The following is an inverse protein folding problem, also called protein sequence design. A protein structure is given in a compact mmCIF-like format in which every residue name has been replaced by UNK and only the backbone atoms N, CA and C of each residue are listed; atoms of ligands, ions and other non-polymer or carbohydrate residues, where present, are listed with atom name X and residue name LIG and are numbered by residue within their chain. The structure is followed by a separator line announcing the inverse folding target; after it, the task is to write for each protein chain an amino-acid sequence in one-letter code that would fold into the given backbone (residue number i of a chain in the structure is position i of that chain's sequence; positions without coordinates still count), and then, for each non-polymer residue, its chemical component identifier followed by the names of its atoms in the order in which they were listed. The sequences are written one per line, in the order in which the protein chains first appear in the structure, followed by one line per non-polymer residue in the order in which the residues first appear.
data_IF_244749151045
#
_entry.id   IF_244749151045
#
_cell.length_a   1.000
_cell.length_b   1.000
_cell.length_c   1.000
_cell.angle_alpha   90.00
_cell.angle_beta   90.00
_cell.angle_gamma   90.00
#
_symmetry.space_group_name_H-M   'P 1'
#
loop_
_entity.id
_entity.type
_entity.pdbx_description
1 polymer ?
#
# COMPACT_ATOMS: atom_id res chain seq x y z
N UNK A 1 13.28 12.28 -29.98
CA UNK A 1 13.07 12.21 -28.91
C UNK A 1 13.39 10.55 -28.53
N UNK A 2 14.39 10.07 -28.01
CA UNK A 2 14.62 8.71 -27.52
C UNK A 2 13.11 8.08 -26.72
N UNK A 3 12.49 7.07 -27.42
CA UNK A 3 11.54 5.96 -27.00
C UNK A 3 11.85 5.73 -25.36
N UNK A 4 11.08 6.44 -24.73
CA UNK A 4 11.70 6.09 -22.89
C UNK A 4 10.88 4.08 -22.82
N UNK A 5 11.80 3.55 -22.64
CA UNK A 5 11.40 1.62 -22.41
C UNK A 5 11.25 1.89 -20.81
N UNK A 6 10.19 2.20 -20.20
CA UNK A 6 9.58 1.41 -19.09
C UNK A 6 9.28 -0.02 -19.29
N UNK A 7 9.65 -0.53 -18.34
CA UNK A 7 9.15 -1.67 -17.80
C UNK A 7 8.56 -2.38 -16.59
N UNK A 8 8.22 -1.57 -15.66
CA UNK A 8 7.76 -1.80 -14.57
C UNK A 8 6.43 -0.54 -14.68
N UNK A 9 5.56 -0.99 -14.45
CA UNK A 9 4.63 0.21 -13.69
C UNK A 9 3.83 -0.50 -12.53
N UNK A 10 3.87 0.35 -11.58
CA UNK A 10 4.05 0.09 -9.90
C UNK A 10 2.72 0.74 -10.04
N UNK A 11 1.49 -0.01 -9.18
CA UNK A 11 0.25 0.72 -8.92
C UNK A 11 -0.16 0.70 -7.36
N UNK A 12 -0.55 1.74 -7.00
CA UNK A 12 -1.50 1.73 -5.92
C UNK A 12 -3.12 1.39 -5.89
N UNK A 13 -3.26 0.88 -5.23
CA UNK A 13 -4.69 0.13 -4.61
C UNK A 13 -5.68 1.03 -4.50
N UNK A 14 -5.76 1.68 -2.95
CA UNK A 14 -6.66 2.42 -3.13
C UNK A 14 -6.45 4.00 -3.27
N UNK A 15 -7.86 4.33 -3.64
CA UNK A 15 -7.91 5.81 -4.20
C UNK A 15 -7.05 5.84 -6.18
N UNK A 16 -6.20 4.64 -6.26
CA UNK A 16 -5.73 4.54 -7.40
C UNK A 16 -6.33 3.32 -9.03
N UNK A 17 -5.85 2.20 -8.21
CA UNK A 17 -6.44 0.87 -9.00
C UNK A 17 -7.96 0.55 -8.64
N UNK A 18 -8.38 0.81 -7.80
CA UNK A 18 -9.79 0.63 -6.82
C UNK A 18 -10.41 1.53 -7.09
N UNK A 19 -11.30 0.97 -7.81
CA UNK A 19 -12.95 2.44 -7.63
C UNK A 19 -13.05 3.15 -6.17
N UNK A 20 -14.24 4.06 -6.13
CA UNK A 20 -14.77 4.32 -4.80
C UNK A 20 -15.68 3.14 -4.16
N UNK A 21 -15.81 2.03 -5.24
CA UNK A 21 -16.50 0.96 -4.93
C UNK A 21 -15.49 -0.46 -4.54
N UNK A 22 -14.55 -0.53 -4.55
CA UNK A 22 -13.46 -0.77 -4.12
C UNK A 22 -13.53 -2.37 -5.08
N UNK A 23 -13.69 -2.26 -6.57
CA UNK A 23 -13.81 -2.97 -7.52
C UNK A 23 -12.39 -2.29 -8.75
N UNK A 24 -12.12 -3.10 -9.38
CA UNK A 24 -10.81 -2.85 -10.66
C UNK A 24 -12.18 -2.38 -12.08
N UNK A 25 -12.36 -1.15 -12.15
CA UNK A 25 -12.96 -1.36 -13.62
C UNK A 25 -12.73 -2.13 -15.04
N UNK A 26 -12.90 -2.83 -15.50
CA UNK A 26 -13.35 -3.51 -16.57
C UNK A 26 -12.34 -2.64 -18.03
N UNK A 27 -12.23 -1.39 -18.02
CA UNK A 27 -11.23 -0.86 -18.95
C UNK A 27 -9.70 -0.72 -18.25
N UNK A 28 -9.70 -0.57 -17.01
CA UNK A 28 -8.39 -0.43 -16.72
C UNK A 28 -7.68 -2.07 -16.58
N UNK A 29 -8.37 -2.90 -16.44
CA UNK A 29 -7.98 -4.25 -16.81
C UNK A 29 -7.84 -4.71 -17.97
N UNK A 30 -8.44 -4.25 -18.98
CA UNK A 30 -8.16 -4.26 -20.70
C UNK A 30 -6.65 -3.54 -20.85
N UNK A 31 -6.62 -2.06 -20.38
CA UNK A 31 -5.28 -1.61 -20.44
C UNK A 31 -4.36 -1.75 -19.75
N UNK A 32 -4.16 -2.36 -18.44
CA UNK A 32 -2.89 -3.64 -17.98
C UNK A 32 -2.96 -4.58 -18.65
N UNK A 33 -3.94 -5.33 -19.41
CA UNK A 33 -3.18 -6.26 -19.95
C UNK A 33 -2.84 -6.23 -21.25
N UNK A 34 -3.05 -4.71 -22.11
CA UNK A 34 -2.31 -4.48 -23.06
C UNK A 34 -1.07 -4.40 -22.98
N UNK A 35 -0.52 -3.17 -21.54
CA UNK A 35 0.86 -3.03 -21.23
C UNK A 35 1.53 -4.54 -20.99
N UNK A 36 0.97 -5.63 -20.21
CA UNK A 36 1.17 -6.65 -19.92
C UNK A 36 1.90 -7.54 -21.21
N UNK A 37 1.17 -7.47 -22.53
CA UNK A 37 1.52 -8.18 -24.00
C UNK A 37 2.37 -7.59 -24.14
N UNK A 38 3.10 -6.41 -24.06
CA UNK A 38 4.12 -5.43 -24.82
C UNK A 38 5.31 -5.91 -23.91
N UNK A 39 4.81 -6.59 -22.52
CA UNK A 39 6.25 -7.20 -21.51
C UNK A 39 6.64 -6.71 -21.00
N UNK A 40 5.74 -5.00 -20.31
CA UNK A 40 5.76 -4.56 -18.96
C UNK A 40 4.65 -5.19 -17.71
N UNK A 41 5.74 -5.15 -16.66
CA UNK A 41 5.14 -5.80 -15.57
C UNK A 41 4.78 -4.79 -14.78
N UNK A 42 3.12 -5.04 -14.93
CA UNK A 42 2.23 -4.01 -14.18
C UNK A 42 1.74 -5.18 -12.81
N UNK A 43 2.49 -4.16 -11.29
CA UNK A 43 2.60 -4.43 -10.45
C UNK A 43 1.74 -3.79 -8.98
N UNK A 44 1.42 -4.33 -8.17
CA UNK A 44 0.96 -3.87 -7.25
C UNK A 44 1.63 -3.35 -6.40
N UNK A 45 1.93 -2.24 -5.68
CA UNK A 45 2.40 -1.21 -4.77
C UNK A 45 1.64 -0.87 -3.49
N UNK A 46 1.31 -1.61 -2.50
CA UNK A 46 0.42 -1.32 -1.90
C UNK A 46 0.63 -1.15 -0.41
N UNK A 47 -0.23 -0.15 0.76
CA UNK A 47 -0.20 -1.07 1.72
C UNK A 47 -1.05 -1.93 2.49
N UNK A 48 -1.21 -2.54 1.43
CA UNK A 48 -2.58 -3.73 1.95
C UNK A 48 -1.11 -4.90 2.12
N UNK A 49 -1.67 -5.91 2.79
CA UNK A 49 -1.20 -7.37 2.69
C UNK A 49 -1.71 -8.46 1.87
N UNK A 50 -0.54 -9.18 1.93
CA UNK A 50 -1.43 -10.16 0.51
C UNK A 50 -2.21 -10.81 0.97
N UNK A 51 -2.71 -11.56 2.29
CA UNK A 51 -4.44 -12.03 2.17
C UNK A 51 -5.12 -10.56 1.90
N UNK A 52 -5.20 -9.45 2.01
CA UNK A 52 -6.04 -8.32 1.49
C UNK A 52 -6.24 -8.37 0.06
N UNK A 53 -4.94 -8.59 -0.55
CA UNK A 53 -4.52 -8.81 -2.22
C UNK A 53 -5.20 -9.57 -2.81
N UNK A 54 -5.19 -10.86 -2.42
CA UNK A 54 -5.62 -12.51 -2.78
C UNK A 54 -7.87 -11.78 -3.32
N UNK A 55 -8.40 -10.89 -2.68
CA UNK A 55 -9.83 -10.75 -3.13
C UNK A 55 -9.34 -9.84 -4.60
N UNK A 56 -8.65 -9.50 -4.82
CA UNK A 56 -8.47 -8.89 -6.45
C UNK A 56 -7.92 -9.67 -7.75
N UNK A 57 -6.65 -10.89 -7.08
CA UNK A 57 -5.85 -11.64 -7.74
C UNK A 57 -6.46 -12.26 -8.81
N UNK A 58 -7.35 -12.83 -9.30
CA UNK A 58 -8.19 -13.10 -10.21
C UNK A 58 -8.86 -12.16 -11.35
N UNK A 59 -9.13 -10.93 -10.68
CA UNK A 59 -9.71 -10.18 -11.55
C UNK A 59 -8.70 -9.66 -12.63
N UNK A 60 -7.01 -9.26 -11.97
CA UNK A 60 -6.40 -9.07 -12.65
C UNK A 60 -4.92 -10.10 -12.97
N UNK A 61 -5.20 -11.32 -13.56
CA UNK A 61 -4.32 -12.45 -13.20
C UNK A 61 -3.18 -12.12 -13.82
N UNK A 62 -2.41 -10.99 -15.17
CA UNK A 62 -1.66 -10.59 -15.51
C UNK A 62 -0.57 -9.75 -14.89
N UNK A 63 -1.10 -9.46 -12.83
CA UNK A 63 -0.32 -9.02 -12.43
C UNK A 63 0.57 -9.79 -11.54
N UNK A 64 1.82 -10.41 -11.77
CA UNK A 64 2.52 -11.23 -11.34
C UNK A 64 2.84 -10.98 -9.64
N UNK A 65 3.44 -9.31 -9.94
CA UNK A 65 4.50 -9.33 -8.74
C UNK A 65 3.63 -8.31 -8.05
N UNK A 66 4.02 -8.02 -6.34
CA UNK A 66 3.13 -7.06 -5.58
C UNK A 66 4.09 -6.61 -4.35
N UNK A 67 4.53 -5.97 -4.37
CA UNK A 67 5.14 -4.82 -2.95
C UNK A 67 3.56 -4.23 -2.25
N UNK A 68 3.86 -5.43 -0.91
CA UNK A 68 2.75 -4.86 0.10
C UNK A 68 3.44 -4.61 1.22
N UNK A 69 2.49 -4.28 2.31
CA UNK A 69 2.60 -3.66 3.66
C UNK A 69 3.77 -2.31 3.16
N UNK A 70 3.24 -1.26 2.45
CA UNK A 70 3.69 -0.27 2.05
C UNK A 70 5.35 -0.72 1.91
N UNK A 71 5.72 -1.47 1.65
CA UNK A 71 7.36 -2.19 1.06
C UNK A 71 7.85 -3.21 1.68
N UNK A 72 7.22 -3.35 2.85
CA UNK A 72 7.74 -4.07 4.23
C UNK A 72 7.61 -5.82 3.08
N UNK A 73 7.05 -5.91 2.54
CA UNK A 73 6.88 -7.54 1.42
C UNK A 73 6.92 -7.25 -0.12
N UNK A 74 7.82 -7.92 -0.37
CA UNK A 74 8.10 -8.10 -1.86
C UNK A 74 7.74 -9.38 -2.61
N UNK A 75 6.28 -9.86 -2.92
CA UNK A 75 5.60 -11.18 -3.15
C UNK A 75 5.64 -11.52 -4.86
N UNK A 76 6.10 -12.89 -5.10
CA UNK A 76 5.69 -13.30 -6.09
C UNK A 76 4.34 -14.23 -6.11
N UNK A 77 3.61 -13.61 -6.79
CA UNK A 77 2.36 -14.46 -6.29
C UNK A 77 2.25 -15.52 -7.76
N UNK A 78 2.69 -16.07 -8.35
CA UNK A 78 2.75 -17.17 -9.26
C UNK A 78 3.59 -18.11 -8.49
N UNK A 79 5.17 -18.05 -8.10
CA UNK A 79 5.43 -18.73 -7.14
C UNK A 79 5.41 -19.28 -5.83
N UNK A 80 4.52 -18.00 -5.60
CA UNK A 80 3.90 -18.12 -3.77
C UNK A 80 5.12 -17.67 -3.12
N UNK A 81 5.78 -16.87 -3.62
CA UNK A 81 7.12 -16.99 -2.72
C UNK A 81 7.51 -15.27 -1.99
N UNK A 82 8.15 -15.28 -1.07
CA UNK A 82 8.68 -13.95 -0.79
C UNK A 82 10.22 -13.72 -1.73
N UNK A 83 10.11 -12.37 -2.26
CA UNK A 83 11.70 -11.59 -3.21
C UNK A 83 11.86 -11.40 -1.56
N UNK A 84 11.62 -10.34 -1.24
CA UNK A 84 12.32 -9.60 0.15
C UNK A 84 11.38 -9.20 1.03
N UNK A 85 12.11 -9.06 2.64
CA UNK A 85 11.29 -8.66 3.58
C UNK A 85 12.02 -8.28 4.16
N UNK A 86 11.42 -6.98 5.35
CA UNK A 86 11.84 -6.16 5.96
C UNK A 86 10.85 -6.06 7.41
N UNK A 87 10.67 -6.88 7.95
CA UNK A 87 9.57 -6.68 9.22
C UNK A 87 10.37 -5.76 10.74
N UNK A 88 8.89 -5.39 10.61
CA UNK A 88 9.24 -4.72 12.12
C UNK A 88 9.39 -5.45 13.38
N UNK A 89 9.96 -5.35 14.40
CA UNK A 89 10.11 -6.37 15.48
C UNK A 89 9.23 -6.52 16.38
N UNK A 90 8.99 -7.72 17.09
CA UNK A 90 7.13 -7.76 17.78
C UNK A 90 7.45 -7.16 18.67
N UNK A 91 8.56 -6.69 19.62
CA UNK A 91 8.44 -6.03 20.50
C UNK A 91 8.15 -4.96 20.25
N UNK A 92 8.80 -4.06 19.24
CA UNK A 92 8.06 -2.53 18.77
C UNK A 92 6.76 -2.64 18.19
N UNK A 93 6.18 -3.47 17.66
CA UNK A 93 4.51 -3.81 17.25
C UNK A 93 3.63 -3.57 18.58
N UNK A 94 4.60 -4.53 19.78
CA UNK A 94 3.61 -4.63 20.58
C UNK A 94 3.67 -3.25 21.75
N UNK A 95 4.81 -2.79 21.65
CA UNK A 95 4.42 -1.40 22.42
C UNK A 95 4.03 -0.10 21.57
N UNK A 96 3.75 -0.33 19.77
CA UNK A 96 3.05 0.33 19.28
C UNK A 96 1.70 0.17 19.20
N UNK A 97 1.22 -1.41 19.76
CA UNK A 97 -0.37 -1.95 20.06
C UNK A 97 -0.84 -1.23 21.03
N UNK A 98 -0.09 -0.98 22.74
CA UNK A 98 0.10 -0.31 24.10
C UNK A 98 -0.64 0.84 24.05
N UNK A 99 0.49 1.46 22.74
CA UNK A 99 0.51 3.02 22.41
C UNK A 99 -1.45 3.63 21.98
N UNK A 100 -1.54 2.84 20.83
CA UNK A 100 -3.03 2.61 20.84
C UNK A 100 -3.97 2.74 20.96
N UNK A 101 -4.11 1.76 22.18
CA UNK A 101 -4.42 1.51 23.65
C UNK A 101 -4.93 2.92 24.42
N UNK A 102 -3.82 3.12 24.51
CA UNK A 102 -3.71 4.49 25.27
C UNK A 102 -4.63 5.59 24.79
N UNK A 103 -4.47 5.85 23.31
CA UNK A 103 -5.10 6.70 22.16
C UNK A 103 -6.69 5.84 22.22
N UNK A 104 -7.00 4.99 22.94
CA UNK A 104 -8.33 4.32 22.35
C UNK A 104 -8.49 4.10 20.94
N UNK A 105 -7.61 3.85 20.15
CA UNK A 105 -7.63 3.47 18.70
C UNK A 105 -7.50 2.23 18.45
N UNK A 106 -7.42 1.93 17.32
CA UNK A 106 -7.92 1.12 16.32
C UNK A 106 -6.57 0.14 15.70
N UNK A 107 -5.38 -0.93 16.68
CA UNK A 107 -4.43 -1.38 16.08
C UNK A 107 -4.89 -2.07 14.61
N UNK A 108 -4.04 -2.08 13.85
CA UNK A 108 -4.05 -3.38 12.82
C UNK A 108 -2.79 -3.72 12.65
N UNK A 109 -2.27 -5.28 12.45
CA UNK A 109 -1.10 -5.69 12.58
C UNK A 109 -1.37 -6.58 11.42
N UNK A 110 -0.64 -6.68 10.37
CA UNK A 110 -0.12 -7.11 9.39
C UNK A 110 1.18 -7.97 8.99
N UNK A 111 0.99 -8.91 9.01
CA UNK A 111 1.67 -9.98 8.72
C UNK A 111 2.18 -10.58 7.03
N UNK A 112 2.78 -11.50 6.82
CA UNK A 112 2.68 -12.09 5.69
C UNK A 112 1.86 -12.91 5.23
N UNK A 113 1.63 -13.16 6.07
CA UNK A 113 0.74 -14.28 5.39
C UNK A 113 -1.34 -14.19 6.29
N UNK A 114 -1.25 -12.86 7.22
CA UNK A 114 -3.07 -12.81 8.02
C UNK A 114 -2.57 -11.29 8.20
N UNK A 115 -3.60 -11.14 8.77
CA UNK A 115 -3.94 -9.55 9.42
C UNK A 115 -4.98 -9.93 10.57
N UNK A 116 -4.11 -9.20 11.47
CA UNK A 116 -4.86 -9.48 12.88
C UNK A 116 -5.41 -7.76 13.37
N UNK A 117 -6.66 -7.57 14.37
CA UNK A 117 -7.42 -6.52 14.66
C UNK A 117 -8.14 -7.12 16.29
N UNK A 118 -8.39 -6.42 16.79
CA UNK A 118 -8.89 -6.57 18.28
C UNK A 118 -10.43 -6.93 17.72
N UNK A 119 -11.33 -7.93 18.33
CA UNK A 119 -12.50 -8.56 17.60
C UNK A 119 -13.48 -7.03 18.02
N UNK A 120 -13.32 -6.30 18.94
CA UNK A 120 -14.16 -5.36 19.56
C UNK A 120 -13.92 -4.23 18.62
N UNK A 121 -13.35 -3.78 17.92
CA UNK A 121 -12.79 -2.93 16.76
C UNK A 121 -13.63 -3.00 15.78
N UNK A 122 -13.28 -4.49 15.33
CA UNK A 122 -14.06 -4.23 14.36
C UNK A 122 -15.83 -4.11 14.30
N UNK A 123 -16.26 -4.04 15.04
CA UNK A 123 -18.09 -4.05 14.97
C UNK A 123 -18.04 -2.04 15.22
N UNK A 124 -16.87 -1.73 15.52
CA UNK A 124 -16.84 -0.37 15.57
C UNK A 124 -16.00 0.39 14.76
N UNK A 125 -15.95 -0.05 13.80
CA UNK A 125 -14.75 0.31 12.48
C UNK A 125 -15.63 1.85 12.22
N UNK A 126 -16.18 2.27 12.13
CA UNK A 126 -17.10 3.45 11.92
C UNK A 126 -16.62 4.70 12.53
N UNK A 127 -16.22 4.85 13.89
CA UNK A 127 -15.75 5.38 14.59
C UNK A 127 -14.60 5.86 14.50
N UNK A 128 -13.71 5.06 14.28
CA UNK A 128 -12.05 5.07 13.55
C UNK A 128 -12.28 5.34 11.90
N UNK A 129 -13.26 6.00 11.10
CA UNK A 129 -13.12 6.32 10.04
C UNK A 129 -13.07 5.59 8.80
N UNK A 130 -12.52 4.31 9.61
CA UNK A 130 -12.25 2.64 8.55
C UNK A 130 -13.80 2.21 8.39
N UNK A 131 -14.90 2.56 8.58
CA UNK A 131 -16.14 1.11 7.98
C UNK A 131 -16.16 1.05 6.47
N UNK A 132 -15.34 1.90 6.03
CA UNK A 132 -15.92 1.41 4.13
C UNK A 132 -15.07 -0.04 4.02
N UNK A 133 -13.89 -0.95 5.01
CA UNK A 133 -13.10 -1.76 5.11
C UNK A 133 -13.85 -3.14 5.92
N UNK A 134 -14.98 -2.34 6.90
CA UNK A 134 -15.32 -3.35 8.25
C UNK A 134 -15.82 -4.51 7.08
N UNK A 135 -16.93 -4.89 5.66
CA UNK A 135 -16.96 -6.00 5.60
C UNK A 135 -15.66 -7.21 5.02
N UNK A 136 -14.19 -6.20 4.40
CA UNK A 136 -13.41 -6.86 4.43
C UNK A 136 -12.37 -7.51 5.49
N UNK A 137 -12.46 -6.97 6.63
CA UNK A 137 -11.83 -7.05 8.37
C UNK A 137 -12.75 -8.11 8.43
N UNK A 138 -13.88 -8.09 8.42
CA UNK A 138 -14.73 -9.35 8.81
C UNK A 138 -14.41 -10.51 8.34
N UNK A 139 -14.15 -10.28 7.22
CA UNK A 139 -13.97 -11.88 6.48
C UNK A 139 -12.75 -12.43 6.65
N UNK A 140 -11.63 -11.77 6.64
CA UNK A 140 -9.85 -11.86 6.25
C UNK A 140 -9.60 -11.80 7.27
N UNK A 141 -9.89 -10.94 8.85
CA UNK A 141 -8.51 -10.99 9.63
C UNK A 141 -8.69 -11.73 10.86
N UNK A 142 -8.18 -12.21 11.58
CA UNK A 142 -7.95 -13.01 12.87
C UNK A 142 -8.01 -11.85 13.65
N UNK A 143 -9.60 -12.10 14.42
CA UNK A 143 -9.89 -11.46 15.55
C UNK A 143 -8.87 -12.10 17.22
N UNK A 144 -8.48 -11.09 17.52
CA UNK A 144 -8.17 -11.55 19.04
C UNK A 144 -8.48 -10.58 20.26
N UNK A 145 -8.66 -11.24 21.24
CA UNK A 145 -9.06 -10.27 22.39
C UNK A 145 -8.07 -9.29 23.26
N UNK A 146 -6.65 -9.63 22.95
CA UNK A 146 -5.52 -8.79 23.49
C UNK A 146 -4.36 -8.56 22.02
N UNK A 147 -4.74 -7.45 21.81
CA UNK A 147 -3.61 -7.08 20.64
C UNK A 147 -2.38 -7.13 21.09
N UNK A 148 -1.97 -6.48 21.93
CA UNK A 148 -0.33 -6.36 22.94
C UNK A 148 0.09 -7.61 23.14
N UNK A 149 -0.72 -8.35 23.89
CA UNK A 149 -0.28 -10.08 24.17
C UNK A 149 -0.01 -11.06 22.64
N UNK A 150 -0.77 -10.60 21.95
CA UNK A 150 -0.60 -11.65 20.72
C UNK A 150 0.71 -10.79 19.89
N UNK A 151 0.56 -9.50 19.74
CA UNK A 151 1.58 -9.32 19.03
C UNK A 151 3.00 -9.51 19.35
N UNK A 152 3.09 -9.89 20.41
CA UNK A 152 4.81 -10.72 21.40
C UNK A 152 5.24 -11.67 20.95
N UNK A 153 4.25 -12.42 20.27
CA UNK A 153 4.34 -13.84 19.60
C UNK A 153 4.33 -13.64 17.90
N UNK A 154 3.89 -12.82 17.15
CA UNK A 154 4.25 -12.82 16.17
C UNK A 154 5.55 -12.34 15.29
N UNK A 155 5.59 -12.99 14.21
CA UNK A 155 6.83 -13.25 13.31
C UNK A 155 6.17 -12.33 11.94
N UNK A 156 7.18 -11.95 11.46
CA UNK A 156 7.20 -11.47 10.04
C UNK A 156 6.32 -10.49 9.34
N UNK A 157 6.35 -9.59 11.04
CA UNK A 157 5.47 -8.02 10.92
C UNK A 157 6.01 -7.44 9.62
N UNK A 158 4.98 -6.91 8.83
CA UNK A 158 5.51 -6.23 7.58
C UNK A 158 5.19 -5.12 8.24
N UNK A 159 3.62 -4.40 8.64
CA UNK A 159 3.20 -3.28 9.14
C UNK A 159 2.55 -3.14 10.06
N UNK A 160 2.70 -2.00 10.88
CA UNK A 160 1.56 -1.11 11.90
C UNK A 160 1.07 -0.84 11.57
N UNK A 161 -0.66 -0.62 11.16
CA UNK A 161 -1.46 0.67 11.15
C UNK A 161 -2.17 0.87 12.58
N UNK A 162 -2.20 2.36 13.11
CA UNK A 162 -3.66 2.65 13.90
C UNK A 162 -4.26 3.63 13.29
N UNK A 163 -5.48 3.56 13.48
CA UNK A 163 -6.44 4.27 13.05
C UNK A 163 -7.63 4.78 14.43
N UNK A 164 -7.66 6.09 14.61
CA UNK A 164 -7.73 7.13 15.27
C UNK A 164 -8.98 7.41 14.93
N UNK A 165 -9.54 7.77 16.11
CA UNK A 165 -11.43 8.83 16.25
C UNK A 165 -10.79 9.72 15.48
N UNK A 166 -10.09 10.66 15.93
CA UNK A 166 -10.09 12.11 15.92
C UNK A 166 -8.22 12.17 15.03
N UNK A 167 -8.27 13.15 13.66
CA UNK A 167 -6.97 13.72 13.52
C UNK A 167 -5.59 14.17 14.43
N UNK A 168 -6.21 15.01 15.48
CA UNK A 168 -5.37 15.37 16.42
C UNK A 168 -4.62 14.55 17.32
N UNK A 169 -6.10 13.11 17.50
CA UNK A 169 -5.11 12.22 18.72
C UNK A 169 -4.06 11.59 17.31
N UNK A 170 -4.04 11.45 16.08
CA UNK A 170 -3.19 10.60 15.12
C UNK A 170 -2.25 11.67 15.18
N UNK A 171 -2.22 13.13 14.84
CA UNK A 171 -0.82 14.03 14.98
C UNK A 171 -0.26 13.93 16.41
N UNK A 172 -1.14 13.90 17.20
CA UNK A 172 -0.57 13.52 18.81
C UNK A 172 0.33 12.62 18.92
N UNK A 173 -0.30 11.19 18.29
CA UNK A 173 0.65 9.83 18.67
C UNK A 173 1.79 9.76 17.72
N UNK A 174 1.77 10.52 16.57
CA UNK A 174 2.57 10.79 15.35
C UNK A 174 4.26 12.00 15.40
N UNK A 175 3.36 12.74 16.40
CA UNK A 175 4.85 12.98 17.31
C UNK A 175 5.59 13.04 18.52
N UNK A 176 4.80 11.82 19.45
CA UNK A 176 5.09 10.83 20.41
C UNK A 176 5.93 9.62 20.13
N UNK A 177 6.21 9.19 18.55
CA UNK A 177 6.36 8.19 18.15
C UNK A 177 7.37 8.67 17.12
N UNK A 178 7.27 9.82 16.47
CA UNK A 178 8.19 10.31 15.11
C UNK A 178 9.74 9.91 15.49
N UNK A 179 10.69 9.81 16.73
CA UNK A 179 11.76 9.41 17.16
C UNK A 179 12.30 8.17 17.20
N UNK A 180 11.46 7.24 17.21
CA UNK A 180 11.45 5.66 16.81
C UNK A 180 11.74 5.49 15.62
N UNK A 181 12.90 4.25 15.52
CA UNK A 181 13.32 3.87 13.78
C UNK A 181 12.08 3.14 13.46
N UNK A 182 11.47 4.01 12.76
CA UNK A 182 10.24 3.28 11.99
C UNK A 182 10.36 4.61 10.87
N UNK A 183 9.46 4.19 10.13
CA UNK A 183 9.34 4.81 8.42
C UNK A 183 7.82 4.87 9.15
N UNK A 184 7.10 6.41 8.45
CA UNK A 184 5.96 6.77 9.01
C UNK A 184 4.90 7.23 7.29
N UNK A 185 3.74 7.07 7.65
CA UNK A 185 2.99 7.66 6.63
C UNK A 185 1.53 8.08 7.12
N UNK A 186 0.88 9.11 6.38
CA UNK A 186 -0.44 9.09 7.00
C UNK A 186 -1.20 9.16 5.69
N UNK A 187 -1.44 8.39 5.13
CA UNK A 187 -2.48 8.03 3.96
C UNK A 187 -3.61 8.59 4.20
N UNK A 188 -4.10 8.96 5.16
CA UNK A 188 -5.30 9.59 5.58
C UNK A 188 -5.83 10.35 6.88
N UNK A 189 -5.77 11.43 7.40
CA UNK A 189 -5.75 12.61 8.15
C UNK A 189 -5.64 11.83 9.81
N UNK A 190 -6.76 10.28 9.72
CA UNK A 190 -6.85 9.67 11.19
C UNK A 190 -5.98 8.24 10.97
N UNK A 191 -5.36 8.07 10.20
CA UNK A 191 -4.14 6.67 10.36
C UNK A 191 -2.91 6.85 9.81
N UNK A 192 -2.80 6.10 10.91
CA UNK A 192 -0.85 6.23 10.64
C UNK A 192 -0.46 5.04 10.38
N UNK A 193 0.26 4.65 9.54
CA UNK A 193 1.06 3.52 9.38
C UNK A 193 2.44 3.44 9.78
N UNK A 194 2.85 2.18 10.33
CA UNK A 194 4.88 2.83 10.44
C UNK A 194 4.84 1.02 10.37
N UNK A 195 6.51 1.12 9.17
CA UNK A 195 6.89 0.27 8.94
C UNK A 195 8.46 0.09 9.85
N UNK A 196 9.15 -0.71 9.20
CA UNK A 196 10.71 -0.87 9.77
C UNK A 196 11.49 0.18 8.90
N UNK A 197 12.77 0.99 9.87
CA UNK A 197 12.98 2.00 9.40
C UNK A 197 13.86 1.82 7.92
N UNK A 198 13.41 3.30 6.99
CA UNK A 198 14.03 3.28 5.37
C UNK A 198 13.08 2.02 4.99
N UNK A 199 12.26 1.73 5.42
CA UNK A 199 10.65 0.67 4.26
C UNK A 199 9.88 1.82 3.67
N UNK A 200 9.80 2.08 2.64
CA UNK A 200 8.78 2.33 1.76
C UNK A 200 8.44 2.01 0.51
N UNK A 201 7.23 2.12 0.25
CA UNK A 201 6.63 1.62 -1.42
C UNK A 201 8.05 2.37 -2.35
N UNK A 202 8.99 3.68 -2.14
CA UNK A 202 10.01 3.34 -3.44
C UNK A 202 10.86 2.49 -2.48
N UNK A 203 10.77 1.88 -1.63
CA UNK A 203 11.96 0.88 -1.20
C UNK A 203 11.83 -0.83 -1.76
N UNK A 204 10.97 -1.12 -1.42
CA UNK A 204 10.24 -2.18 -1.86
C UNK A 204 10.05 -2.45 -3.33
N UNK A 205 9.79 -1.30 -4.38
CA UNK A 205 9.50 -1.22 -5.87
C UNK A 205 10.90 -1.33 -6.13
N UNK A 206 12.06 -0.98 -5.91
CA UNK A 206 13.40 -0.90 -6.00
C UNK A 206 13.84 -2.14 -5.42
N UNK A 207 13.76 -2.75 -4.43
CA UNK A 207 14.19 -4.52 -4.27
C UNK A 207 13.24 -5.28 -5.07
N UNK A 208 12.35 -4.88 -5.81
CA UNK A 208 11.52 -5.83 -7.05
C UNK A 208 12.00 -5.54 -8.38
N UNK A 209 12.86 -3.76 -8.49
CA UNK A 209 13.27 -3.63 -9.64
C UNK A 209 14.68 -4.48 -9.90
N UNK A 210 15.45 -4.22 -8.71
CA UNK A 210 16.80 -4.67 -8.78
C UNK A 210 16.78 -6.40 -9.22
N UNK A 211 15.52 -7.34 -8.63
CA UNK A 211 15.31 -8.97 -8.83
C UNK A 211 15.12 -9.32 -9.97
N UNK A 212 14.43 -8.00 -10.45
CA UNK A 212 13.85 -8.25 -12.12
C UNK A 212 14.72 -7.79 -13.42
N UNK A 213 16.34 -7.24 -12.21
CA UNK A 213 17.05 -6.47 -13.12
C UNK A 213 16.81 -5.27 -14.30
N UNK A 214 15.92 -4.39 -13.31
CA UNK A 214 15.34 -3.22 -13.97
C UNK A 214 15.31 -1.78 -13.81
N UNK A 215 16.38 -1.09 -14.07
CA UNK A 215 16.72 0.26 -13.66
C UNK A 215 15.68 1.37 -13.60
N UNK A 216 15.67 1.88 -11.79
CA UNK A 216 14.62 2.43 -11.42
C UNK A 216 13.80 3.56 -12.30
N UNK A 217 14.89 4.47 -13.10
CA UNK A 217 14.56 4.62 -14.08
C UNK A 217 13.74 4.22 -15.45
N UNK A 218 13.96 3.35 -15.47
CA UNK A 218 12.65 2.06 -16.65
C UNK A 218 11.35 1.88 -15.68
N UNK A 219 10.97 2.38 -14.63
CA UNK A 219 9.97 2.37 -13.48
C UNK A 219 8.90 3.49 -13.93
N UNK A 220 7.68 3.31 -14.07
CA UNK A 220 6.87 4.11 -13.71
C UNK A 220 5.90 4.06 -12.16
N UNK A 221 5.81 5.06 -11.60
CA UNK A 221 4.82 5.16 -10.46
C UNK A 221 3.20 5.84 -10.71
N UNK A 222 2.59 5.70 -10.12
CA UNK A 222 0.91 5.89 -9.99
C UNK A 222 0.28 5.62 -8.77
N UNK A 223 0.11 6.67 -8.17
CA UNK A 223 -0.55 6.84 -6.61
C UNK A 223 -1.22 8.38 -6.52
N UNK A 224 -2.04 8.43 -5.22
CA UNK A 224 -2.48 8.95 -4.89
C UNK A 224 -2.23 9.82 -3.44
N UNK A 225 -1.02 9.16 -2.71
CA UNK A 225 -1.60 9.87 -1.37
C UNK A 225 -0.42 9.56 -0.47
N UNK A 226 -0.07 9.99 0.17
CA UNK A 226 1.03 9.96 1.68
C UNK A 226 2.02 9.24 1.33
N UNK A 227 1.74 7.88 1.24
CA UNK A 227 2.76 6.66 1.28
C UNK A 227 2.66 6.48 -0.19
N UNK A 228 2.68 7.19 -1.03
CA UNK A 228 3.01 6.79 -2.36
C UNK A 228 4.44 7.79 -2.37
N UNK A 229 4.46 8.95 -1.83
CA UNK A 229 5.69 10.01 -1.72
C UNK A 229 6.75 9.09 -2.36
N UNK A 230 7.23 8.06 -1.76
CA UNK A 230 8.49 7.57 -1.67
C UNK A 230 8.58 6.79 -3.31
N UNK A 231 7.92 6.14 -3.87
CA UNK A 231 7.70 5.33 -4.95
C UNK A 231 7.42 6.43 -6.21
N UNK A 232 6.74 8.08 -5.87
CA UNK A 232 7.10 8.50 -7.41
C UNK A 232 7.91 9.59 -7.09
N UNK A 233 8.55 9.64 -5.75
CA UNK A 233 9.95 10.49 -6.22
C UNK A 233 11.03 9.41 -6.59
N UNK A 234 11.32 8.06 -6.66
CA UNK A 234 12.17 7.21 -6.74
C UNK A 234 12.05 6.68 -8.11
N UNK A 235 11.42 6.96 -9.05
CA UNK A 235 10.61 6.10 -10.38
C UNK A 235 11.47 6.94 -11.57
N UNK A 236 11.60 6.42 -12.57
CA UNK A 236 11.59 7.30 -13.96
C UNK A 236 10.45 8.12 -14.29
N UNK A 237 8.88 7.67 -14.22
CA UNK A 237 7.88 8.60 -14.28
C UNK A 237 6.75 7.93 -13.31
N UNK A 238 6.77 9.96 -12.37
CA UNK A 238 5.83 9.56 -11.51
C UNK A 238 4.87 10.27 -12.31
N UNK A 239 3.38 9.93 -11.90
CA UNK A 239 2.17 9.70 -12.05
C UNK A 239 1.26 10.15 -11.37
N UNK A 240 0.47 11.01 -10.64
CA UNK A 240 -0.40 11.23 -9.44
C UNK A 240 -1.95 11.57 -10.44
N UNK A 241 -2.31 10.48 -9.88
CA UNK A 241 -4.21 10.54 -10.10
C UNK A 241 -5.03 11.98 -9.63
N UNK A 242 -6.30 12.03 -10.12
CA UNK A 242 -7.06 13.12 -10.67
C UNK A 242 -7.61 13.43 -9.12
N UNK A 243 -7.80 12.27 -8.34
CA UNK A 243 -8.09 12.63 -6.90
C UNK A 243 -7.27 12.83 -6.02
N UNK A 244 -5.48 12.77 -6.08
CA UNK A 244 -4.65 12.64 -5.46
C UNK A 244 -4.18 14.53 -4.59
N UNK A 245 -3.79 14.08 -3.46
CA UNK A 245 -3.75 15.15 -2.79
C UNK A 245 -2.80 16.44 -3.70
N UNK A 246 -3.26 17.30 -3.22
CA UNK A 246 -2.44 18.84 -4.02
C UNK A 246 -0.93 19.06 -4.14
N UNK A 247 -0.20 18.41 -3.08
CA UNK A 247 1.05 18.08 -2.62
C UNK A 247 1.65 17.41 -4.01
N UNK A 248 1.02 16.12 -3.87
CA UNK A 248 1.03 15.27 -4.33
C UNK A 248 1.44 15.51 -6.09
N UNK A 249 0.30 16.02 -6.55
CA UNK A 249 0.55 16.25 -8.00
C UNK A 249 1.18 17.54 -7.95
N UNK A 250 1.60 17.88 -7.05
CA UNK A 250 2.53 19.27 -7.43
C UNK A 250 4.10 18.61 -7.64
N UNK A 251 4.14 17.08 -7.46
CA UNK A 251 5.88 16.64 -7.24
C UNK A 251 5.86 15.89 -8.13
N UNK A 252 4.78 15.26 -8.92
CA UNK A 252 4.89 14.24 -10.25
C UNK A 252 4.88 14.89 -11.76
N UNK A 253 5.79 14.22 -12.54
CA UNK A 253 5.51 14.46 -13.94
C UNK A 253 4.28 14.48 -14.57
N UNK A 254 3.22 13.65 -14.54
CA UNK A 254 1.82 13.76 -15.10
C UNK A 254 0.86 13.68 -14.20
N UNK A 255 -0.21 14.47 -14.62
CA UNK A 255 -1.55 14.17 -13.87
C UNK A 255 -2.52 13.48 -14.56
N UNK A 256 -3.29 12.03 -14.23
CA UNK A 256 -4.22 11.85 -14.77
C UNK A 256 -5.25 11.91 -14.52
N UNK A 257 -6.59 11.13 -15.12
CA UNK A 257 -8.11 11.62 -14.57
C UNK A 257 -7.65 10.71 -13.03
N UNK A 258 -9.11 10.48 -12.65
CA UNK A 258 -9.55 9.95 -10.69
C UNK A 258 -9.49 8.52 -11.08
N UNK A 259 -10.09 8.03 -9.97
CA UNK A 259 -9.37 6.84 -9.73
C UNK A 259 -11.15 6.16 -10.56
N UNK A 260 -12.46 6.49 -10.04
CA UNK A 260 -13.44 6.10 -10.97
C UNK A 260 -13.87 6.51 -12.34
N UNK A 261 -12.78 7.50 -12.96
CA UNK A 261 -13.02 7.66 -14.09
C UNK A 261 -11.84 6.76 -15.06
N UNK A 262 -11.56 6.11 -14.88
CA UNK A 262 -10.41 5.09 -15.62
C UNK A 262 -9.04 6.01 -15.71
N UNK A 263 -8.49 6.52 -14.48
CA UNK A 263 -7.34 6.93 -14.63
C UNK A 263 -6.08 6.26 -15.00
N UNK A 264 -5.94 5.21 -13.97
CA UNK A 264 -4.83 4.25 -14.16
C UNK A 264 -4.51 3.36 -15.77
N UNK A 265 -5.87 3.34 -16.23
CA UNK A 265 -5.92 3.18 -17.74
C UNK A 265 -5.58 3.97 -18.66
N UNK A 266 -5.69 5.78 -18.42
CA UNK A 266 -5.64 6.47 -19.46
C UNK A 266 -3.96 6.75 -19.40
N UNK A 267 -3.10 6.33 -17.79
CA UNK A 267 -1.79 6.81 -17.44
C UNK A 267 -1.36 5.78 -18.61
N UNK A 268 -1.56 4.84 -18.41
CA UNK A 268 -1.11 3.19 -19.04
C UNK A 268 -1.24 3.62 -20.81
N UNK A 269 -2.22 4.16 -21.58
CA UNK A 269 -2.30 4.35 -22.48
C UNK A 269 -0.83 5.28 -23.12
N UNK A 270 -1.14 6.32 -22.39
CA UNK A 270 0.26 7.55 -22.57
C UNK A 270 1.15 7.08 -22.39
N UNK A 271 1.77 6.17 -21.96
CA UNK A 271 2.77 5.36 -21.36
C UNK A 271 3.33 4.68 -22.50
N UNK A 272 1.87 4.03 -22.94
CA UNK A 272 2.50 2.71 -24.07
C UNK A 272 2.66 3.97 -25.51
N UNK A 273 2.47 5.13 -25.52
CA UNK A 273 2.54 6.22 -26.87
C UNK A 273 3.96 6.48 -26.56
N UNK A 274 4.62 7.00 -25.62
CA UNK A 274 5.77 7.38 -25.01
C UNK A 274 7.07 6.19 -25.57
#
# INVERSE_FOLDING_TARGET
MERKNYRIIALDMDGTLLTSDKTIAPDTVRDIRAASERGIHVVYCTGRAVPELKLYFDMVPMMRYAVCSTGALVYDRVEKRCIDRRPVRSEMAAALAETAKRYRAMPHILTDDETIVAADDVTHMKDFHAGIYQPMFERITRKVADMVEETRHLTSIGKVNIYFRSSEDCHACYEELRTLPLSFAMPEETTLEMTAQGVTKGSGLRALADYLHIPMAQTVGIGDSDNDRAMLHDVGLSVAMGNAQADIKAQCDLITEDNDHNGVGEAIRRILEL
#
